data_IF_504026241139
#
_entry.id   IF_504026241139
#
_cell.length_a   1.000
_cell.length_b   1.000
_cell.length_c   1.000
_cell.angle_alpha   90.00
_cell.angle_beta   90.00
_cell.angle_gamma   90.00
#
_symmetry.space_group_name_H-M   'P 1'
#
loop_
_entity.id
_entity.type
_entity.pdbx_description
1 polymer ?
#
# COMPACT_ATOMS: atom_id res chain seq x y z
N UNK A 1 -3.26 -33.58 7.39
CA UNK A 1 -1.90 -32.52 7.57
C UNK A 1 -2.72 -30.61 7.19
N UNK A 2 -3.36 -29.99 7.82
CA UNK A 2 -3.98 -29.01 7.42
C UNK A 2 -2.99 -27.85 6.64
N UNK A 3 -3.26 -27.46 5.83
CA UNK A 3 -3.00 -26.34 5.36
C UNK A 3 -2.79 -25.17 5.98
N UNK A 4 -2.52 -24.10 6.19
CA UNK A 4 -2.67 -22.96 6.85
C UNK A 4 -3.35 -22.29 6.08
N UNK A 5 -4.76 -21.55 6.42
CA UNK A 5 -5.68 -20.70 5.73
C UNK A 5 -5.25 -19.21 5.66
N UNK A 6 -4.79 -19.01 4.89
CA UNK A 6 -4.04 -17.27 4.81
C UNK A 6 -5.16 -16.81 4.40
N UNK A 7 -6.11 -16.50 5.49
CA UNK A 7 -7.00 -15.41 4.92
C UNK A 7 -6.79 -13.95 4.99
N UNK A 8 -6.67 -13.29 4.38
CA UNK A 8 -6.81 -11.90 4.11
C UNK A 8 -7.36 -11.12 5.13
N UNK A 9 -7.64 -9.95 6.11
CA UNK A 9 -8.42 -9.72 6.84
C UNK A 9 -8.47 -8.24 6.42
N UNK A 10 -7.79 -7.70 5.37
CA UNK A 10 -8.43 -5.95 4.80
C UNK A 10 -7.07 -6.43 4.05
N UNK A 11 -7.68 -5.33 3.02
CA UNK A 11 -6.80 -4.51 2.00
C UNK A 11 -6.65 -3.09 1.74
N UNK A 12 -5.94 -2.06 1.01
CA UNK A 12 -6.58 -0.76 0.71
C UNK A 12 -5.01 -0.06 -0.25
N UNK A 13 -5.29 0.88 -0.63
CA UNK A 13 -4.70 1.66 -0.92
C UNK A 13 -3.82 3.06 -0.01
N UNK A 14 -2.41 2.62 0.08
CA UNK A 14 -1.82 3.52 0.79
C UNK A 14 -0.51 4.37 0.25
N UNK A 15 0.07 5.08 0.75
CA UNK A 15 0.74 6.31 0.05
C UNK A 15 2.23 5.72 0.99
N UNK A 16 3.30 5.56 0.79
CA UNK A 16 4.34 5.31 0.91
C UNK A 16 5.43 6.60 0.83
N UNK A 17 6.02 6.94 2.09
CA UNK A 17 6.53 8.20 2.04
C UNK A 17 7.94 7.50 2.73
N UNK A 18 8.92 7.38 1.43
CA UNK A 18 10.65 7.39 1.78
C UNK A 18 11.01 8.32 2.80
N UNK A 19 12.09 7.47 3.37
CA UNK A 19 12.72 8.54 4.12
C UNK A 19 14.02 8.82 3.54
N UNK A 20 14.04 10.22 3.10
CA UNK A 20 15.08 10.61 2.44
C UNK A 20 15.28 12.10 1.26
N UNK A 21 16.23 12.80 1.17
CA UNK A 21 15.94 14.30 0.39
C UNK A 21 15.38 14.81 -0.39
N UNK A 22 14.79 13.65 -1.31
CA UNK A 22 13.98 13.53 -2.36
C UNK A 22 12.17 12.60 -2.04
N UNK A 23 11.79 12.83 -1.18
CA UNK A 23 10.45 12.37 -0.34
C UNK A 23 9.67 11.90 -1.69
N UNK A 24 9.93 10.97 -1.94
CA UNK A 24 9.19 10.60 -3.37
C UNK A 24 8.16 9.58 -3.04
N UNK A 25 7.00 10.15 -2.46
CA UNK A 25 5.47 9.63 -2.63
C UNK A 25 5.20 8.51 -3.27
N UNK A 26 4.58 6.91 -2.82
CA UNK A 26 4.60 6.56 -4.07
C UNK A 26 3.60 5.20 -3.60
N UNK A 27 2.07 5.09 -4.50
CA UNK A 27 1.08 4.10 -4.32
C UNK A 27 1.69 2.55 -3.68
N UNK A 28 1.13 2.00 -2.88
CA UNK A 28 1.04 0.57 -3.40
C UNK A 28 -0.53 0.24 -2.44
N UNK A 29 -0.89 -0.92 -2.85
CA UNK A 29 -1.66 -1.86 -2.21
C UNK A 29 -1.04 -2.75 -1.29
N UNK A 30 -1.55 -2.61 0.43
CA UNK A 30 -1.82 -3.09 1.49
C UNK A 30 -2.87 -4.17 1.55
N UNK A 31 -2.07 -5.51 2.14
CA UNK A 31 -2.80 -6.85 2.14
C UNK A 31 -2.42 -6.87 3.82
N UNK A 32 -3.49 -7.01 4.64
CA UNK A 32 -3.12 -7.08 6.19
C UNK A 32 -3.73 -8.80 6.26
N UNK A 33 -3.13 -9.70 6.91
CA UNK A 33 -3.01 -11.31 6.88
C UNK A 33 -2.93 -11.20 8.52
N UNK A 34 -3.53 -11.99 9.34
CA UNK A 34 -3.44 -12.34 10.66
C UNK A 34 -1.86 -12.59 11.42
N UNK A 35 -0.82 -12.33 10.67
CA UNK A 35 0.68 -12.85 10.85
C UNK A 35 1.77 -11.46 10.01
N UNK A 36 0.77 -11.13 9.07
CA UNK A 36 1.72 -10.25 7.48
C UNK A 36 1.38 -9.66 7.28
N UNK A 37 1.97 -7.95 6.81
CA UNK A 37 1.58 -7.15 6.24
C UNK A 37 2.59 -7.40 4.74
N UNK A 38 1.79 -7.11 3.63
CA UNK A 38 2.10 -7.22 2.24
C UNK A 38 2.08 -5.73 1.41
N UNK A 39 2.97 -5.18 1.07
CA UNK A 39 2.82 -3.94 0.54
C UNK A 39 3.11 -4.30 -0.95
N UNK A 40 1.90 -4.14 -2.38
CA UNK A 40 2.25 -4.46 -3.16
C UNK A 40 2.09 -2.84 -4.47
N UNK A 41 3.03 -3.09 -5.14
CA UNK A 41 2.94 -2.37 -6.01
C UNK A 41 2.43 -2.83 -7.21
N UNK A 42 1.38 -2.22 -8.18
CA UNK A 42 1.07 -2.77 -9.44
C UNK A 42 1.94 -2.86 -10.51
N UNK A 43 1.96 -3.37 -11.15
CA UNK A 43 2.44 -3.59 -12.50
C UNK A 43 1.69 -3.06 -13.65
N UNK A 44 2.17 -2.06 -14.05
CA UNK A 44 1.47 -1.67 -15.81
C UNK A 44 2.39 -2.38 -16.56
N UNK A 45 1.59 -3.25 -17.06
CA UNK A 45 2.61 -3.86 -18.50
C UNK A 45 3.00 -3.22 -19.43
N UNK A 46 3.98 -2.80 -19.33
CA UNK A 46 4.45 -1.42 -20.30
C UNK A 46 4.75 -2.13 -21.99
N UNK A 47 4.56 -3.41 -22.14
CA UNK A 47 4.51 -4.17 -23.63
C UNK A 47 4.12 -4.70 -23.79
N UNK A 48 2.59 -4.32 -24.64
CA UNK A 48 2.30 -5.09 -26.13
C UNK A 48 3.36 -5.33 -26.60
N UNK A 49 3.00 -6.70 -27.42
CA UNK A 49 4.04 -7.77 -27.97
C UNK A 49 5.23 -8.27 -27.11
N UNK A 50 5.62 -9.67 -26.88
CA UNK A 50 5.36 -10.88 -27.61
C UNK A 50 4.76 -12.11 -27.39
N UNK A 51 3.61 -12.80 -26.97
CA UNK A 51 3.36 -14.26 -27.29
C UNK A 51 3.33 -14.88 -25.73
N UNK A 52 2.87 -15.18 -24.57
CA UNK A 52 2.27 -16.19 -24.67
C UNK A 52 0.79 -17.08 -24.60
N UNK A 53 0.32 -17.62 -25.11
CA UNK A 53 -0.77 -18.63 -24.70
C UNK A 53 -1.54 -18.73 -23.64
N UNK A 54 -1.71 -17.87 -23.42
CA UNK A 54 -2.92 -18.61 -22.20
C UNK A 54 -3.75 -17.38 -21.34
N UNK A 55 -5.24 -17.91 -22.38
CA UNK A 55 -6.70 -16.71 -21.30
C UNK A 55 -6.03 -15.55 -21.38
N UNK A 56 -6.83 -14.62 -22.36
CA UNK A 56 -6.72 -12.98 -22.31
C UNK A 56 -7.67 -12.59 -20.57
N UNK A 57 -6.43 -12.63 -19.66
CA UNK A 57 -6.84 -11.48 -18.42
C UNK A 57 -5.88 -10.15 -18.77
N UNK A 58 -6.68 -9.23 -18.50
CA UNK A 58 -5.83 -7.93 -18.57
C UNK A 58 -5.34 -7.95 -17.09
N UNK A 59 -4.10 -8.71 -17.15
CA UNK A 59 -3.98 -8.81 -15.47
C UNK A 59 -3.02 -7.91 -15.14
N UNK A 60 -3.78 -7.26 -14.38
CA UNK A 60 -2.82 -6.59 -13.47
C UNK A 60 -1.79 -7.17 -12.31
N UNK A 61 -0.64 -7.27 -12.79
CA UNK A 61 -0.32 -8.72 -11.97
C UNK A 61 0.51 -7.55 -10.79
N UNK A 62 0.54 -8.25 -9.13
CA UNK A 62 1.06 -7.49 -8.29
C UNK A 62 2.40 -7.85 -8.09
N UNK A 63 3.19 -6.71 -8.01
CA UNK A 63 4.44 -7.18 -7.08
C UNK A 63 4.59 -6.62 -5.68
N UNK A 64 5.27 -8.10 -5.16
CA UNK A 64 5.19 -7.81 -3.45
C UNK A 64 6.25 -6.93 -3.40
N UNK A 65 6.64 -6.05 -2.58
CA UNK A 65 7.52 -4.97 -2.51
C UNK A 65 8.71 -5.09 -1.06
N UNK A 66 7.45 -5.26 -0.02
CA UNK A 66 8.17 -5.27 1.19
C UNK A 66 6.96 -5.95 1.96
N UNK A 67 7.18 -7.35 3.05
CA UNK A 67 6.58 -8.46 3.71
C UNK A 67 7.62 -8.26 5.01
N UNK A 68 6.23 -7.76 6.02
CA UNK A 68 6.68 -7.44 7.32
C UNK A 68 5.83 -8.32 8.64
N UNK A 69 6.33 -9.12 8.89
CA UNK A 69 6.00 -9.49 9.98
C UNK A 69 5.33 -8.73 11.07
N UNK A 70 4.14 -8.99 11.46
CA UNK A 70 3.21 -8.41 12.51
C UNK A 70 3.69 -8.12 13.99
N UNK A 71 4.51 -9.19 14.00
CA UNK A 71 5.14 -8.81 15.35
C UNK A 71 6.44 -7.74 15.84
N UNK A 72 6.81 -7.65 14.23
CA UNK A 72 7.80 -6.73 14.10
C UNK A 72 7.33 -4.97 13.99
N UNK A 73 6.16 -5.25 13.34
CA UNK A 73 5.32 -3.96 12.98
C UNK A 73 4.76 -3.22 14.20
N UNK A 74 5.00 -1.73 14.17
CA UNK A 74 4.76 -1.22 15.14
C UNK A 74 3.75 -0.01 14.27
N UNK A 75 2.66 0.96 15.10
CA UNK A 75 1.59 1.73 14.52
C UNK A 75 2.11 2.85 14.82
N UNK A 76 2.15 4.40 14.64
CA UNK A 76 2.17 5.22 14.87
C UNK A 76 1.52 6.39 14.91
N UNK A 77 0.25 6.63 15.72
CA UNK A 77 -0.60 8.01 15.07
C UNK A 77 -0.19 9.17 14.87
N UNK A 78 0.23 10.00 13.62
CA UNK A 78 0.83 10.94 13.78
C UNK A 78 -0.28 12.10 13.95
N UNK A 79 -1.56 11.97 14.13
CA UNK A 79 -3.08 12.95 13.79
C UNK A 79 -3.06 13.31 12.73
N UNK A 80 -4.43 14.03 12.16
CA UNK A 80 -4.42 14.32 11.24
C UNK A 80 -4.16 15.94 11.32
N UNK A 81 -2.54 15.90 10.59
CA UNK A 81 -2.33 16.88 10.32
C UNK A 81 -3.14 18.08 8.80
N UNK A 82 -4.11 17.88 8.95
CA UNK A 82 -4.71 18.82 8.11
C UNK A 82 -4.10 20.23 7.82
N UNK A 83 -3.33 19.79 6.75
CA UNK A 83 -2.02 20.78 5.62
C UNK A 83 -3.16 22.03 5.11
N UNK A 84 -4.34 22.40 5.76
CA UNK A 84 -5.47 23.66 5.01
C UNK A 84 -4.27 24.77 4.80
N UNK A 85 -4.08 24.75 3.49
CA UNK A 85 -3.14 25.69 2.54
C UNK A 85 -4.12 26.17 1.71
N UNK A 86 -4.73 27.31 2.59
CA UNK A 86 -5.69 28.42 2.10
C UNK A 86 -7.58 28.17 1.65
N UNK A 87 -7.67 28.33 3.55
CA UNK A 87 -9.34 28.47 4.06
C UNK A 87 -9.45 28.91 4.63
N UNK A 88 -9.12 29.58 5.66
CA UNK A 88 -9.60 30.27 6.45
C UNK A 88 -10.69 29.60 7.17
N UNK A 89 -10.16 29.21 8.33
CA UNK A 89 -11.30 29.16 10.41
C UNK A 89 -10.17 30.05 11.04
N UNK A 90 -10.42 31.31 10.98
CA UNK A 90 -10.41 31.84 12.28
C UNK A 90 -11.17 31.00 13.79
N UNK A 91 -10.87 30.39 14.64
CA UNK A 91 -11.42 29.72 15.88
C UNK A 91 -10.37 30.33 17.37
N UNK A 92 -10.54 31.34 17.57
CA UNK A 92 -10.36 32.40 18.54
C UNK A 92 -10.44 31.26 20.42
N UNK A 93 -10.16 30.97 20.66
CA UNK A 93 -10.34 31.01 22.13
C UNK A 93 -9.42 31.85 22.81
N UNK A 94 -10.17 33.04 23.74
CA UNK A 94 -11.07 33.46 24.65
C UNK A 94 -10.44 32.69 25.90
#
# INVERSE_FOLDING_TARGET
>A
MQQPHFTCLTDGLVQIRGEGGRSRRSDRIVYLFSNWLLLCKKQRNVLGSVVSSASSSSGTGLKVKKRVPLEQFHLIDLGTELTENNGKYSSRYS
#
